data_IF_440752051189
#
_entry.id   IF_440752051189
#
_cell.length_a   1.000
_cell.length_b   1.000
_cell.length_c   1.000
_cell.angle_alpha   90.00
_cell.angle_beta   90.00
_cell.angle_gamma   90.00
#
_symmetry.space_group_name_H-M   'P 1'
#
loop_
_entity.id
_entity.type
_entity.pdbx_description
1 polymer ?
#
# COMPACT_ATOMS: atom_id res chain seq x y z
N UNK A 1 16.75 -43.62 -22.00
CA UNK A 1 17.14 -43.92 -23.31
C UNK A 1 15.49 -44.14 -24.01
N UNK A 2 14.97 -43.20 -24.96
CA UNK A 2 14.38 -42.81 -25.59
C UNK A 2 13.84 -41.14 -26.05
N UNK A 3 14.55 -41.11 -26.52
CA UNK A 3 14.59 -39.18 -27.41
C UNK A 3 13.28 -39.41 -28.91
N UNK A 4 12.72 -38.87 -28.81
CA UNK A 4 11.27 -38.32 -29.83
C UNK A 4 11.50 -36.64 -30.08
N UNK A 5 11.93 -36.58 -31.46
CA UNK A 5 11.98 -35.63 -32.19
C UNK A 5 10.87 -34.52 -32.63
N UNK A 6 11.19 -33.33 -32.18
CA UNK A 6 10.45 -32.24 -32.76
C UNK A 6 10.35 -31.79 -34.32
N UNK A 7 9.31 -31.32 -34.85
CA UNK A 7 9.55 -30.98 -36.48
C UNK A 7 9.51 -29.39 -36.51
N UNK A 8 10.45 -29.25 -37.25
CA UNK A 8 10.44 -27.78 -37.99
C UNK A 8 9.49 -27.29 -38.91
N UNK A 9 9.18 -26.04 -38.93
CA UNK A 9 7.90 -25.21 -39.68
C UNK A 9 8.66 -24.32 -40.19
N UNK A 10 8.69 -24.31 -41.50
CA UNK A 10 9.68 -23.62 -42.26
C UNK A 10 9.22 -21.94 -42.61
N UNK A 11 10.03 -21.43 -42.34
CA UNK A 11 9.68 -19.44 -42.94
C UNK A 11 9.40 -19.79 -44.88
N UNK A 12 8.41 -19.06 -44.81
CA UNK A 12 8.70 -18.55 -46.08
C UNK A 12 7.88 -17.37 -46.85
N UNK A 13 9.23 -16.30 -47.55
CA UNK A 13 9.17 -14.94 -47.92
C UNK A 13 8.22 -15.56 -48.64
N UNK A 14 7.38 -13.99 -48.83
CA UNK A 14 6.68 -13.76 -50.27
C UNK A 14 7.33 -12.16 -50.55
N UNK A 15 7.84 -12.01 -51.76
CA UNK A 15 8.59 -10.96 -52.44
C UNK A 15 7.53 -11.08 -53.73
N UNK A 16 6.89 -9.74 -54.42
CA UNK A 16 6.63 -9.16 -55.50
C UNK A 16 6.60 -7.83 -55.36
N UNK A 17 7.04 -6.76 -55.54
CA UNK A 17 7.32 -6.13 -57.27
C UNK A 17 6.36 -5.43 -57.76
N UNK A 18 7.19 -4.12 -57.66
CA UNK A 18 6.85 -3.21 -59.07
C UNK A 18 5.82 -3.45 -60.13
N UNK A 19 5.36 -2.01 -60.41
CA UNK A 19 5.30 -1.62 -61.90
C UNK A 19 5.21 -0.13 -62.13
N UNK A 20 5.64 0.36 -62.35
CA UNK A 20 5.53 1.93 -63.04
C UNK A 20 4.48 2.33 -64.48
N UNK A 21 4.78 3.44 -64.90
CA UNK A 21 4.62 4.07 -65.86
C UNK A 21 2.61 4.48 -66.57
N UNK A 22 2.41 5.49 -66.86
CA UNK A 22 2.79 6.53 -67.77
C UNK A 22 2.68 7.88 -67.85
N UNK A 23 3.15 8.50 -68.56
CA UNK A 23 2.83 10.25 -69.01
C UNK A 23 1.79 10.03 -69.32
N UNK A 24 0.62 11.33 -69.60
CA UNK A 24 0.23 12.00 -70.53
C UNK A 24 0.18 13.12 -69.96
N UNK A 25 0.66 14.81 -70.83
CA UNK A 25 0.18 15.92 -70.35
C UNK A 25 -0.64 16.42 -71.76
N UNK A 26 -1.16 17.57 -71.34
CA UNK A 26 -1.30 18.83 -72.45
C UNK A 26 -1.80 19.96 -71.41
N UNK A 27 -1.12 20.86 -71.78
CA UNK A 27 -1.43 22.59 -72.14
C UNK A 27 -3.13 23.06 -71.69
N UNK A 28 -2.78 24.28 -71.24
CA UNK A 28 -4.19 25.13 -71.75
C UNK A 28 -3.83 26.09 -70.55
N UNK A 29 -3.51 27.20 -70.87
CA UNK A 29 -3.90 28.83 -70.26
C UNK A 29 -3.66 29.49 -69.12
N UNK A 30 -3.09 30.57 -68.84
CA UNK A 30 -2.91 31.69 -68.23
C UNK A 30 -3.63 32.42 -67.84
N UNK A 31 -3.96 32.51 -66.75
CA UNK A 31 -5.23 33.88 -66.38
C UNK A 31 -4.81 34.53 -65.29
N UNK A 32 -4.82 35.94 -64.99
CA UNK A 32 -3.72 36.73 -64.26
C UNK A 32 -3.94 36.47 -62.53
N UNK A 33 -2.76 36.91 -61.82
CA UNK A 33 -2.67 36.72 -60.76
C UNK A 33 -3.38 37.79 -60.23
N UNK A 34 -4.11 37.48 -58.70
CA UNK A 34 -4.31 38.23 -57.94
C UNK A 34 -3.58 38.67 -56.57
N UNK A 35 -3.84 39.59 -55.90
CA UNK A 35 -2.40 39.62 -54.80
C UNK A 35 -2.27 38.42 -53.55
N UNK A 36 -0.77 38.23 -53.21
CA UNK A 36 -0.45 37.65 -52.40
C UNK A 36 -0.90 38.52 -51.05
N UNK A 37 -1.76 37.44 -50.27
CA UNK A 37 -1.58 37.82 -48.42
C UNK A 37 -0.24 37.16 -47.77
N UNK A 38 0.37 37.66 -47.40
CA UNK A 38 1.45 37.24 -47.17
C UNK A 38 0.79 36.81 -45.51
N UNK A 39 0.52 35.67 -45.69
CA UNK A 39 0.04 34.83 -44.32
C UNK A 39 1.33 34.36 -43.58
N UNK A 40 1.72 35.31 -42.58
CA UNK A 40 2.79 35.20 -41.49
C UNK A 40 2.64 33.77 -40.87
N UNK A 41 3.64 32.91 -41.34
CA UNK A 41 3.92 31.81 -40.76
C UNK A 41 4.15 32.04 -39.04
N UNK A 42 3.36 31.98 -38.69
CA UNK A 42 3.61 31.59 -37.47
C UNK A 42 4.21 30.41 -36.86
N UNK A 43 5.42 30.58 -36.56
CA UNK A 43 6.39 29.46 -35.68
C UNK A 43 5.79 29.16 -34.84
N UNK A 44 4.89 28.44 -34.40
CA UNK A 44 4.42 27.24 -33.00
C UNK A 44 6.13 26.80 -32.68
N UNK A 45 6.21 27.52 -32.14
CA UNK A 45 7.61 27.27 -31.24
C UNK A 45 7.07 25.61 -31.07
N UNK A 46 7.58 24.23 -31.35
CA UNK A 46 7.51 23.11 -30.72
C UNK A 46 7.62 23.08 -29.53
N UNK A 47 7.14 23.39 -28.41
CA UNK A 47 7.57 22.85 -27.19
C UNK A 47 8.28 21.96 -27.34
N UNK A 48 9.56 21.82 -26.63
CA UNK A 48 10.26 20.72 -26.41
C UNK A 48 10.11 19.64 -25.75
N UNK A 49 9.52 18.74 -25.79
CA UNK A 49 9.05 17.65 -24.78
C UNK A 49 9.11 17.56 -24.18
N UNK A 50 9.47 18.08 -22.71
CA UNK A 50 9.31 17.98 -21.53
C UNK A 50 9.75 16.33 -21.10
N UNK A 51 11.14 15.80 -20.46
CA UNK A 51 10.96 14.49 -20.56
C UNK A 51 10.02 14.10 -19.28
N UNK A 52 9.27 12.92 -19.43
CA UNK A 52 8.22 12.48 -18.18
C UNK A 52 8.65 12.33 -17.03
N UNK A 53 8.13 13.23 -16.12
CA UNK A 53 8.90 12.54 -14.62
C UNK A 53 8.30 11.65 -14.28
N UNK A 54 8.76 11.05 -13.01
CA UNK A 54 8.19 9.56 -12.60
C UNK A 54 7.96 10.55 -10.92
N UNK A 55 6.73 9.56 -11.06
CA UNK A 55 6.45 9.32 -9.15
C UNK A 55 6.72 7.81 -8.81
N UNK A 56 7.39 7.60 -8.19
CA UNK A 56 8.07 6.16 -7.70
C UNK A 56 7.49 5.74 -6.56
N UNK A 57 6.39 4.64 -6.23
CA UNK A 57 6.10 4.07 -4.99
C UNK A 57 6.81 2.99 -5.06
N UNK A 58 7.70 2.45 -3.70
CA UNK A 58 8.94 1.73 -2.72
C UNK A 58 8.01 1.03 -2.40
N UNK A 59 7.83 -0.28 -2.12
CA UNK A 59 7.31 -1.16 -1.06
C UNK A 59 8.20 -1.65 -0.41
N UNK A 60 7.45 -2.08 1.26
CA UNK A 60 8.48 -2.80 1.88
C UNK A 60 8.82 -4.33 1.69
N UNK A 61 7.80 -4.80 1.05
CA UNK A 61 8.12 -6.19 0.60
C UNK A 61 6.94 -6.57 -0.40
N UNK A 62 7.23 -7.63 -1.07
CA UNK A 62 6.18 -8.38 -2.22
C UNK A 62 4.86 -8.98 -1.63
N UNK A 63 3.91 -8.46 -1.01
CA UNK A 63 2.69 -8.81 -0.57
C UNK A 63 1.58 -8.08 -1.51
N UNK A 64 -0.08 -8.68 -1.72
CA UNK A 64 -0.82 -8.67 -2.21
C UNK A 64 -1.73 -7.09 -1.36
N UNK A 65 -1.57 -7.00 -0.36
CA UNK A 65 -1.64 -5.35 0.33
C UNK A 65 -1.82 -4.48 -0.79
N UNK A 66 -0.41 -4.25 -1.65
CA UNK A 66 0.41 -3.45 -1.98
C UNK A 66 -0.49 -3.85 -3.95
N UNK A 67 -1.30 -4.16 -3.61
CA UNK A 67 -2.12 -3.93 -5.05
C UNK A 67 -3.49 -3.72 -5.37
N UNK A 68 -4.21 -3.63 -3.77
CA UNK A 68 -4.91 -2.00 -3.88
C UNK A 68 -4.43 -1.15 -3.58
N UNK A 69 -3.28 -0.55 -2.82
CA UNK A 69 -2.43 0.70 -3.21
C UNK A 69 -2.33 1.05 -4.63
N UNK A 70 -1.70 -0.12 -5.37
CA UNK A 70 -1.31 -0.09 -7.03
C UNK A 70 -3.01 0.32 -7.95
N UNK A 71 -3.78 -0.15 -7.72
CA UNK A 71 -5.34 0.35 -8.11
C UNK A 71 -5.42 1.84 -7.70
N UNK A 72 -4.81 2.32 -6.45
CA UNK A 72 -5.35 3.43 -5.95
C UNK A 72 -4.40 4.31 -6.47
N UNK A 73 -3.02 4.00 -7.29
CA UNK A 73 -2.04 5.06 -7.80
C UNK A 73 -2.11 5.32 -8.92
N UNK A 74 -2.87 4.19 -9.99
CA UNK A 74 -3.26 4.29 -11.18
C UNK A 74 -4.83 5.25 -11.27
N UNK A 75 -5.51 5.07 -10.39
CA UNK A 75 -7.00 6.28 -10.19
C UNK A 75 -6.77 7.31 -10.28
N UNK A 76 -5.40 7.97 -9.02
CA UNK A 76 -4.91 8.96 -8.76
C UNK A 76 -4.43 9.36 -10.04
N UNK A 77 -3.61 9.03 -10.54
CA UNK A 77 -2.50 9.24 -12.09
C UNK A 77 -3.96 9.67 -12.79
N UNK A 78 -5.10 9.12 -12.77
CA UNK A 78 -6.23 9.18 -13.92
C UNK A 78 -6.96 10.59 -13.55
N UNK A 79 -6.98 10.31 -12.17
CA UNK A 79 -7.91 11.84 -11.46
C UNK A 79 -7.77 12.93 -11.47
N UNK A 80 -6.12 12.51 -11.26
CA UNK A 80 -5.64 14.21 -11.31
C UNK A 80 -4.13 15.03 -12.41
N UNK A 81 -5.00 13.81 -13.59
CA UNK A 81 -4.65 14.52 -14.81
C UNK A 81 -3.06 14.24 -15.02
N UNK A 82 -2.16 13.09 -14.42
CA UNK A 82 -0.61 13.29 -14.70
C UNK A 82 -0.22 13.04 -15.81
N UNK A 83 -0.98 12.19 -16.64
CA UNK A 83 -0.27 11.91 -17.93
C UNK A 83 -0.32 13.71 -18.93
N UNK A 84 -1.52 14.58 -18.15
CA UNK A 84 -1.25 15.52 -19.46
C UNK A 84 -0.22 16.55 -18.54
N UNK A 85 0.28 16.32 -17.31
CA UNK A 85 1.36 17.08 -16.78
C UNK A 85 2.83 16.81 -17.18
N UNK A 86 2.93 15.49 -18.15
CA UNK A 86 4.09 14.62 -18.26
C UNK A 86 4.74 13.66 -16.84
N UNK A 87 3.56 13.42 -16.34
CA UNK A 87 3.92 12.75 -15.11
C UNK A 87 3.50 10.97 -15.39
N UNK A 88 4.68 10.24 -14.92
CA UNK A 88 3.80 8.69 -14.70
C UNK A 88 4.65 8.35 -13.66
N UNK A 89 3.22 7.35 -13.25
CA UNK A 89 2.99 6.66 -11.74
C UNK A 89 3.52 5.29 -11.75
N UNK A 90 4.49 4.61 -11.45
CA UNK A 90 4.77 3.73 -11.15
C UNK A 90 5.07 3.28 -9.51
N UNK A 91 5.07 1.94 -9.41
CA UNK A 91 5.22 0.86 -8.34
C UNK A 91 6.48 0.37 -8.23
N UNK A 92 7.53 0.09 -7.82
CA UNK A 92 8.75 -1.10 -7.47
C UNK A 92 8.58 -1.55 -6.27
N UNK A 93 8.43 -2.91 -6.49
CA UNK A 93 8.53 -4.09 -5.54
C UNK A 93 9.67 -4.44 -4.69
N UNK A 94 9.69 -4.08 -3.59
CA UNK A 94 10.85 -4.35 -2.61
C UNK A 94 11.45 -6.07 -2.39
N UNK A 95 11.94 -6.45 -2.11
CA UNK A 95 12.26 -7.47 -1.92
C UNK A 95 12.35 -8.40 -0.81
N UNK A 96 11.51 -7.00 0.60
CA UNK A 96 11.68 -7.61 1.62
C UNK A 96 12.71 -7.72 2.72
N UNK A 97 13.68 -7.00 2.00
CA UNK A 97 14.40 -6.22 2.90
C UNK A 97 15.09 -4.94 3.00
N UNK A 98 15.99 -4.43 3.89
CA UNK A 98 16.07 -2.92 3.69
C UNK A 98 17.29 -2.52 3.10
N UNK A 99 18.36 -3.45 2.77
CA UNK A 99 19.33 -3.38 1.80
C UNK A 99 18.99 -3.62 0.50
N UNK A 100 17.38 -4.02 0.02
CA UNK A 100 16.46 -4.00 -1.09
C UNK A 100 16.31 -2.32 -1.80
N UNK A 101 15.74 -1.90 -0.10
CA UNK A 101 15.37 -0.27 -0.56
C UNK A 101 16.46 0.66 -0.49
N UNK A 102 17.85 0.52 0.22
CA UNK A 102 18.65 1.24 0.03
C UNK A 102 19.12 1.05 -1.21
N UNK A 103 19.39 0.09 -2.17
CA UNK A 103 19.77 0.08 -3.32
C UNK A 103 19.09 1.07 -4.27
N UNK A 104 17.73 0.37 -4.17
CA UNK A 104 16.68 1.22 -5.05
C UNK A 104 16.57 2.68 -4.56
N UNK A 105 16.63 3.05 -3.85
CA UNK A 105 16.74 5.07 -3.44
C UNK A 105 18.30 5.32 -3.77
N UNK A 106 19.21 4.61 -4.27
CA UNK A 106 20.62 4.59 -4.65
C UNK A 106 20.53 4.44 -5.54
N UNK A 107 19.56 3.59 -7.19
CA UNK A 107 19.43 3.66 -8.42
C UNK A 107 18.32 4.90 -8.74
N UNK A 108 17.70 5.05 -7.92
CA UNK A 108 16.83 6.04 -8.18
C UNK A 108 17.29 8.22 -8.24
N UNK A 109 18.31 7.97 -7.17
CA UNK A 109 19.21 9.52 -7.41
C UNK A 109 20.16 9.08 -8.21
N UNK A 110 20.69 8.61 -9.32
CA UNK A 110 21.30 8.54 -10.12
C UNK A 110 19.89 9.10 -11.44
N UNK A 111 18.91 9.13 -11.42
CA UNK A 111 17.77 9.34 -12.61
C UNK A 111 17.91 10.71 -12.26
N UNK A 112 17.82 11.01 -13.40
CA UNK A 112 17.28 12.56 -13.57
C UNK A 112 15.48 13.04 -14.18
N UNK A 113 14.91 12.11 -14.42
CA UNK A 113 13.31 12.42 -14.34
C UNK A 113 13.05 11.61 -13.42
N UNK A 114 12.91 11.12 -12.39
CA UNK A 114 12.27 11.30 -11.21
C UNK A 114 12.39 12.30 -10.00
N UNK A 115 10.98 12.92 -9.96
CA UNK A 115 10.40 13.67 -9.61
C UNK A 115 10.20 13.98 -7.83
N UNK A 116 9.78 12.75 -8.21
CA UNK A 116 9.09 11.78 -6.43
C UNK A 116 9.16 10.51 -6.13
N UNK A 117 9.52 10.26 -5.05
CA UNK A 117 9.57 8.99 -3.68
C UNK A 117 8.29 9.01 -3.28
N UNK A 118 7.74 7.87 -3.30
CA UNK A 118 7.19 7.62 -1.77
C UNK A 118 7.36 6.00 -1.51
N UNK A 119 7.84 5.93 -0.18
CA UNK A 119 8.49 4.74 -0.17
C UNK A 119 7.73 4.44 1.18
N UNK A 120 7.11 3.05 1.51
CA UNK A 120 6.74 2.53 2.72
C UNK A 120 8.09 1.58 3.23
N UNK A 121 8.59 2.29 4.44
CA UNK A 121 10.16 1.80 5.12
C UNK A 121 9.75 1.31 6.13
N UNK A 122 10.22 0.13 5.85
CA UNK A 122 10.66 -1.19 5.73
C UNK A 122 11.34 -1.29 7.72
N UNK A 123 12.18 -0.88 7.91
CA UNK A 123 12.52 -0.14 9.19
C UNK A 123 12.75 1.19 9.54
N UNK A 124 12.10 1.45 10.44
CA UNK A 124 11.61 2.97 10.73
C UNK A 124 13.06 3.57 11.81
N UNK A 125 14.28 2.81 12.27
CA UNK A 125 15.25 3.66 13.02
C UNK A 125 16.72 2.98 11.88
N UNK A 126 16.53 2.63 10.51
CA UNK A 126 17.67 2.19 9.58
C UNK A 126 18.09 3.25 9.32
N UNK A 127 19.32 3.63 9.96
CA UNK A 127 20.23 4.99 9.17
C UNK A 127 20.27 4.88 7.84
N UNK A 128 20.66 4.07 7.31
CA UNK A 128 21.08 4.06 5.59
C UNK A 128 19.98 4.41 4.40
N UNK A 129 19.07 3.93 5.02
CA UNK A 129 17.62 4.12 4.69
C UNK A 129 17.59 5.81 4.59
N UNK A 130 17.48 6.00 5.83
CA UNK A 130 16.66 7.04 5.96
C UNK A 130 17.89 8.63 5.45
N UNK A 131 19.29 7.82 5.30
CA UNK A 131 20.51 8.82 4.84
C UNK A 131 20.30 9.06 2.82
N UNK A 132 19.74 7.86 2.51
CA UNK A 132 19.57 7.45 1.07
C UNK A 132 18.67 8.69 0.34
N UNK A 133 16.80 8.65 1.39
CA UNK A 133 16.01 9.71 1.41
C UNK A 133 16.29 11.00 1.43
N UNK A 134 17.69 11.11 2.54
CA UNK A 134 18.14 12.79 2.64
C UNK A 134 18.62 13.07 1.26
N UNK A 135 19.49 11.97 0.93
CA UNK A 135 20.06 12.91 -0.37
C UNK A 135 19.12 13.01 -1.62
N UNK A 136 17.83 12.09 -1.88
CA UNK A 136 17.08 12.37 -2.87
C UNK A 136 16.39 13.64 -2.54
N UNK A 137 16.17 14.08 -1.38
CA UNK A 137 15.72 15.37 -0.87
C UNK A 137 16.52 16.66 -1.29
N UNK A 138 17.60 16.24 -1.25
CA UNK A 138 19.07 16.81 -1.69
C UNK A 138 19.14 17.26 -3.01
N UNK A 139 18.79 16.63 -3.59
CA UNK A 139 19.09 16.33 -5.59
C UNK A 139 17.48 17.12 -5.72
N UNK A 140 16.44 17.68 -4.74
CA UNK A 140 15.09 18.35 -5.23
C UNK A 140 13.62 17.24 -5.69
N UNK A 141 14.26 16.15 -5.53
CA UNK A 141 13.40 14.87 -5.17
C UNK A 141 12.38 15.31 -4.37
N UNK A 142 11.28 14.81 -4.79
CA UNK A 142 9.87 14.90 -3.45
C UNK A 142 9.67 13.34 -3.09
N UNK A 143 10.62 13.16 -1.69
CA UNK A 143 10.51 12.43 -0.95
C UNK A 143 9.17 11.96 0.06
N UNK A 144 8.12 11.09 0.43
CA UNK A 144 6.95 10.82 1.42
C UNK A 144 7.25 9.60 1.58
N UNK A 145 6.64 9.40 3.20
CA UNK A 145 6.22 8.07 3.32
C UNK A 145 5.24 7.58 3.34
N UNK A 146 4.38 6.23 2.84
CA UNK A 146 3.56 5.97 2.79
C UNK A 146 2.94 4.14 3.67
N UNK A 147 2.55 4.43 4.72
CA UNK A 147 2.06 3.13 5.28
C UNK A 147 3.00 2.83 6.48
N UNK A 148 4.51 2.33 5.92
CA UNK A 148 5.49 2.27 6.96
C UNK A 148 6.54 3.62 6.95
N UNK A 149 6.60 4.49 8.23
CA UNK A 149 7.10 5.68 8.10
C UNK A 149 8.40 5.42 9.06
N UNK A 150 9.25 6.41 8.74
CA UNK A 150 10.64 6.64 9.71
C UNK A 150 10.40 6.86 11.45
N UNK A 151 11.23 6.62 12.34
CA UNK A 151 11.41 7.37 12.83
C UNK A 151 10.93 8.44 13.41
N UNK A 152 10.05 8.69 14.00
CA UNK A 152 9.46 10.52 13.51
C UNK A 152 10.01 11.23 15.06
N UNK A 153 10.94 10.77 15.85
CA UNK A 153 10.97 11.60 16.94
C UNK A 153 13.20 11.59 16.35
N UNK A 154 13.38 11.08 15.77
CA UNK A 154 14.52 11.02 15.33
C UNK A 154 14.63 11.13 13.58
N UNK A 155 14.17 10.93 13.22
CA UNK A 155 14.27 11.04 11.47
C UNK A 155 13.04 11.90 10.49
N UNK A 156 12.46 12.77 11.31
CA UNK A 156 11.55 12.86 10.64
C UNK A 156 11.83 13.95 8.89
N UNK A 157 13.24 14.49 9.34
CA UNK A 157 13.45 15.15 8.49
C UNK A 157 13.95 14.67 6.83
N UNK A 158 13.82 13.28 6.95
CA UNK A 158 14.02 12.34 6.00
C UNK A 158 12.86 12.29 4.86
N UNK A 159 11.95 12.53 5.26
CA UNK A 159 10.89 12.91 4.40
C UNK A 159 9.98 14.30 4.51
N UNK A 160 8.77 14.79 3.53
CA UNK A 160 8.00 15.51 4.11
C UNK A 160 7.14 15.63 4.45
N UNK A 161 6.28 14.37 4.43
CA UNK A 161 4.85 14.11 4.77
C UNK A 161 4.49 12.91 4.56
N UNK A 162 4.21 12.80 5.71
CA UNK A 162 3.57 10.79 5.86
C UNK A 162 1.90 10.85 5.21
N UNK A 163 1.64 9.65 4.65
CA UNK A 163 0.03 9.20 4.37
C UNK A 163 -0.13 8.11 4.82
N UNK A 164 -1.06 7.71 5.64
CA UNK A 164 -1.39 6.17 6.04
C UNK A 164 -2.39 6.10 6.99
N UNK A 165 -1.97 4.91 7.87
CA UNK A 165 -2.44 5.02 8.88
C UNK A 165 -2.21 5.50 10.73
N UNK A 166 -3.17 6.13 11.10
CA UNK A 166 -2.50 6.17 12.51
C UNK A 166 -2.97 4.89 13.30
N UNK A 167 -1.41 4.32 13.26
CA UNK A 167 -0.94 2.87 14.05
C UNK A 167 -1.34 2.65 15.39
N UNK A 168 -1.31 3.58 15.89
CA UNK A 168 -1.74 3.83 17.40
C UNK A 168 -2.93 3.71 17.80
N UNK A 169 -3.71 4.08 17.18
CA UNK A 169 -5.51 4.06 17.41
C UNK A 169 -6.31 3.28 16.62
N UNK A 170 -5.28 2.66 15.22
CA UNK A 170 -5.53 1.32 14.64
C UNK A 170 -5.05 -0.07 15.98
N UNK A 171 -4.04 0.15 16.44
CA UNK A 171 -3.78 -0.72 17.65
C UNK A 171 -4.88 -0.50 18.37
N UNK A 172 -5.39 0.20 18.97
CA UNK A 172 -6.19 0.40 19.93
C UNK A 172 -7.77 0.11 20.02
N UNK A 173 -7.81 0.27 18.07
CA UNK A 173 -9.24 -0.47 17.97
C UNK A 173 -9.23 -1.62 17.93
N UNK A 174 -8.07 -2.26 17.11
CA UNK A 174 -7.98 -3.58 17.40
C UNK A 174 -7.99 -4.35 19.16
N UNK A 175 -7.22 -3.83 19.95
CA UNK A 175 -7.04 -4.21 21.23
C UNK A 175 -8.77 -4.32 21.81
N UNK A 176 -9.92 -2.88 21.54
CA UNK A 176 -10.87 -2.84 22.24
C UNK A 176 -11.62 -3.87 21.66
N UNK A 177 -11.43 -4.20 20.32
CA UNK A 177 -11.87 -5.17 20.06
C UNK A 177 -12.28 -6.60 20.36
N UNK A 178 -11.09 -6.96 20.61
CA UNK A 178 -10.42 -8.19 20.97
C UNK A 178 -10.84 -8.44 22.52
N UNK A 179 -10.85 -6.93 23.19
CA UNK A 179 -11.12 -7.65 24.39
C UNK A 179 -12.44 -7.43 24.78
N UNK A 180 -13.43 -6.89 23.43
CA UNK A 180 -15.03 -7.69 23.71
C UNK A 180 -15.43 -8.51 23.47
N UNK A 181 -14.64 -9.30 22.44
CA UNK A 181 -14.87 -10.60 22.30
C UNK A 181 -14.37 -12.06 23.35
N UNK A 182 -13.04 -11.38 24.02
CA UNK A 182 -12.68 -12.02 25.15
C UNK A 182 -13.67 -12.18 26.35
N UNK A 183 -14.68 -10.56 26.44
CA UNK A 183 -15.55 -10.65 27.89
C UNK A 183 -16.46 -10.93 27.14
N UNK A 184 -17.60 -11.17 25.81
CA UNK A 184 -18.26 -11.82 25.55
C UNK A 184 -17.92 -13.35 25.31
N UNK A 185 -16.62 -13.94 25.50
CA UNK A 185 -16.60 -15.45 26.00
C UNK A 185 -16.64 -15.66 26.93
N UNK A 186 -16.88 -14.95 28.25
CA UNK A 186 -16.42 -14.92 29.66
C UNK A 186 -15.25 -15.14 30.11
N UNK A 187 -14.24 -14.76 28.87
CA UNK A 187 -12.97 -15.07 29.16
C UNK A 187 -12.50 -13.39 30.09
N UNK A 188 -12.13 -13.75 31.87
CA UNK A 188 -12.12 -12.82 32.51
C UNK A 188 -10.30 -12.48 32.70
N UNK A 189 -9.59 -13.15 32.49
CA UNK A 189 -8.23 -13.10 32.41
C UNK A 189 -7.43 -13.74 31.80
N UNK A 190 -6.30 -13.79 30.80
CA UNK A 190 -6.07 -14.52 29.97
C UNK A 190 -4.39 -13.68 29.09
N UNK A 191 -3.57 -14.74 28.28
CA UNK A 191 -2.69 -14.13 27.76
C UNK A 191 -2.99 -13.66 26.18
N UNK A 192 -2.16 -12.76 26.01
CA UNK A 192 -1.68 -12.90 24.01
C UNK A 192 -0.92 -12.77 23.99
N UNK A 193 -0.98 -12.82 22.31
CA UNK A 193 0.60 -13.14 21.53
C UNK A 193 -0.19 -12.44 20.38
N UNK A 194 1.24 -11.06 20.32
CA UNK A 194 0.70 -10.24 18.56
C UNK A 194 1.76 -10.78 17.85
N UNK A 195 2.18 -10.85 16.39
CA UNK A 195 2.40 -11.28 15.21
C UNK A 195 2.77 -10.81 14.03
N UNK A 196 4.12 -10.22 13.57
CA UNK A 196 4.23 -9.19 12.74
C UNK A 196 5.66 -9.57 11.82
N UNK A 197 5.58 -9.00 10.87
CA UNK A 197 6.95 -8.86 10.50
C UNK A 197 7.88 -8.64 11.09
N UNK A 198 8.29 -7.67 11.19
CA UNK A 198 9.27 -6.79 11.95
C UNK A 198 8.63 -6.15 13.36
N UNK A 199 8.69 -6.48 14.81
CA UNK A 199 7.95 -5.83 15.30
C UNK A 199 8.91 -4.41 15.45
N UNK A 200 10.02 -3.94 15.19
CA UNK A 200 10.61 -2.40 15.15
C UNK A 200 10.29 -2.00 14.03
N UNK A 201 9.50 -2.24 13.06
CA UNK A 201 8.44 -1.45 11.79
C UNK A 201 7.66 -0.26 12.83
N UNK A 202 7.65 0.56 12.13
CA UNK A 202 6.67 1.40 13.03
C UNK A 202 5.39 1.24 13.31
N UNK A 203 4.85 0.99 11.81
CA UNK A 203 2.97 0.78 12.29
C UNK A 203 3.47 -0.51 13.29
N UNK A 204 4.16 -1.54 12.94
CA UNK A 204 3.91 -2.90 13.77
C UNK A 204 4.33 -2.13 15.09
N UNK A 205 5.11 -1.73 15.52
CA UNK A 205 5.48 -1.26 16.87
C UNK A 205 4.34 -0.43 17.27
N UNK A 206 3.75 0.48 16.78
CA UNK A 206 2.32 1.49 17.03
C UNK A 206 1.39 0.66 17.14
N UNK A 207 1.12 -0.22 16.43
CA UNK A 207 -0.01 -0.87 16.45
C UNK A 207 -0.21 -2.25 17.85
N UNK A 208 1.13 -2.82 18.11
CA UNK A 208 1.32 -3.48 18.77
C UNK A 208 1.06 -2.88 20.30
N UNK A 209 1.74 -1.71 20.26
CA UNK A 209 1.49 -0.71 21.72
C UNK A 209 -0.05 -0.57 21.96
N UNK A 210 -0.83 0.13 20.63
CA UNK A 210 -2.25 0.27 20.78
C UNK A 210 -3.35 -1.16 21.33
N UNK A 211 -2.06 -1.78 20.72
CA UNK A 211 -3.52 -3.40 21.24
C UNK A 211 -2.90 -3.51 22.83
N UNK A 212 -1.92 -3.17 23.19
CA UNK A 212 -1.63 -3.30 24.32
C UNK A 212 -2.29 -2.56 25.52
N UNK A 213 -2.67 -1.07 24.91
CA UNK A 213 -3.03 -0.40 25.67
C UNK A 213 -4.47 -0.17 25.98
N UNK A 214 -5.17 -0.97 25.00
CA UNK A 214 -6.75 -0.87 24.55
C UNK A 214 -7.54 -2.52 25.27
N UNK A 215 -6.68 -3.57 24.91
CA UNK A 215 -7.15 -4.48 25.47
C UNK A 215 -7.04 -4.75 26.58
N UNK A 216 -6.64 -4.25 27.95
CA UNK A 216 -6.51 -3.71 29.55
C UNK A 216 -6.10 -5.04 30.12
N UNK A 217 -5.65 -4.55 31.56
CA UNK A 217 -4.72 -5.09 31.99
C UNK A 217 -5.23 -6.15 32.49
N UNK A 218 -6.22 -7.19 32.44
CA UNK A 218 -6.38 -7.96 32.95
C UNK A 218 -6.15 -9.52 32.06
N UNK A 219 -5.55 -8.47 30.41
CA UNK A 219 -4.84 -9.59 29.63
C UNK A 219 -3.62 -9.22 29.44
N UNK A 220 -2.16 -10.02 29.67
CA UNK A 220 -1.16 -10.22 29.52
C UNK A 220 -0.55 -10.46 28.08
N UNK A 221 0.05 -9.27 27.95
CA UNK A 221 1.15 -9.55 26.48
C UNK A 221 1.68 -10.97 26.88
N UNK A 222 1.93 -12.00 26.29
CA UNK A 222 3.08 -12.95 26.90
C UNK A 222 4.33 -13.24 25.73
N UNK A 223 4.24 -12.47 24.52
CA UNK A 223 5.05 -11.99 23.19
C UNK A 223 4.64 -11.52 21.97
N UNK A 224 5.91 -11.18 21.52
CA UNK A 224 6.07 -10.57 20.14
C UNK A 224 6.75 -11.02 19.31
N UNK A 225 6.24 -11.79 18.59
CA UNK A 225 6.84 -12.35 17.54
C UNK A 225 7.12 -11.98 15.94
N UNK A 226 8.49 -11.84 15.65
CA UNK A 226 8.97 -11.61 14.53
C UNK A 226 9.42 -12.86 13.41
N UNK A 227 8.43 -12.51 12.41
CA UNK A 227 8.80 -14.01 11.49
C UNK A 227 9.44 -13.33 10.06
N UNK A 228 9.99 -12.18 10.09
CA UNK A 228 11.01 -11.49 9.00
C UNK A 228 10.32 -11.54 7.72
N UNK A 229 8.97 -11.79 7.71
CA UNK A 229 8.03 -12.13 6.33
C UNK A 229 8.10 -13.15 5.74
N UNK A 230 9.07 -13.93 6.34
CA UNK A 230 8.92 -15.44 6.44
C UNK A 230 7.20 -16.18 6.33
N UNK A 231 6.70 -17.11 5.36
CA UNK A 231 5.44 -17.46 6.09
C UNK A 231 5.86 -18.89 6.81
N UNK A 232 6.34 -19.62 6.08
CA UNK A 232 7.11 -20.84 6.97
C UNK A 232 6.96 -20.53 8.65
N UNK A 233 8.17 -19.40 8.77
CA UNK A 233 8.47 -18.77 10.01
C UNK A 233 6.80 -18.23 11.36
N UNK A 234 6.12 -17.33 10.25
CA UNK A 234 4.80 -17.21 10.89
C UNK A 234 4.20 -17.90 11.25
N UNK A 235 3.90 -19.65 10.62
CA UNK A 235 2.95 -20.15 11.15
C UNK A 235 3.81 -21.25 12.33
N UNK A 236 5.15 -21.60 12.17
CA UNK A 236 6.12 -21.73 13.40
C UNK A 236 5.86 -21.11 14.67
N UNK A 237 6.00 -19.79 14.33
CA UNK A 237 5.60 -19.02 15.76
C UNK A 237 3.95 -19.04 15.74
N UNK A 238 3.32 -19.02 15.24
CA UNK A 238 1.80 -19.75 16.07
C UNK A 238 1.63 -20.40 16.79
N UNK A 239 2.62 -22.01 16.20
CA UNK A 239 3.05 -23.46 16.84
C UNK A 239 3.39 -23.13 18.39
N UNK A 240 4.56 -22.46 17.91
CA UNK A 240 5.58 -22.08 19.35
C UNK A 240 4.41 -21.19 20.28
N UNK A 241 3.91 -19.92 20.01
CA UNK A 241 3.15 -18.65 20.86
C UNK A 241 2.19 -20.21 21.34
N UNK A 242 1.53 -21.14 21.20
CA UNK A 242 0.45 -22.23 21.40
C UNK A 242 1.17 -23.34 22.48
N UNK A 243 1.89 -23.69 21.83
CA UNK A 243 2.91 -24.71 22.64
C UNK A 243 3.05 -23.82 24.18
N UNK A 244 3.55 -22.69 24.17
CA UNK A 244 5.02 -22.39 25.44
C UNK A 244 4.17 -21.53 26.30
N UNK A 245 2.90 -20.55 25.85
CA UNK A 245 1.99 -20.18 26.76
C UNK A 245 0.67 -21.18 27.04
N UNK A 246 0.14 -21.60 27.60
CA UNK A 246 -1.30 -22.45 28.44
C UNK A 246 -2.30 -21.52 28.30
N UNK A 247 -1.86 -20.69 28.65
CA UNK A 247 -3.23 -19.65 29.09
C UNK A 247 -3.33 -18.60 28.04
N UNK A 248 -3.17 -18.42 26.57
CA UNK A 248 -3.12 -17.91 25.65
C UNK A 248 -5.10 -17.70 25.53
N UNK A 249 -5.41 -16.36 25.60
CA UNK A 249 -7.21 -16.50 24.90
C UNK A 249 -7.24 -15.91 23.49
N UNK A 250 -6.37 -15.28 23.37
CA UNK A 250 -6.12 -14.24 22.09
C UNK A 250 -5.03 -14.40 20.69
N UNK A 251 -4.94 -14.34 20.17
CA UNK A 251 -4.07 -14.62 18.78
C UNK A 251 -4.35 -13.26 18.07
N UNK A 252 -3.29 -12.53 17.90
CA UNK A 252 -3.27 -11.14 17.06
C UNK A 252 -2.32 -10.49 15.78
N UNK A 253 -2.44 -11.05 14.77
CA UNK A 253 -1.86 -10.64 13.56
C UNK A 253 -2.31 -9.17 13.01
N UNK A 254 -0.94 -8.77 13.31
CA UNK A 254 -0.14 -7.02 13.22
C UNK A 254 -0.28 -6.94 11.52
N UNK A 255 0.30 -7.88 10.42
CA UNK A 255 0.69 -7.74 9.20
C UNK A 255 -0.51 -8.69 8.43
N UNK A 256 -1.18 -8.22 7.39
CA UNK A 256 -2.06 -8.71 6.62
C UNK A 256 -1.91 -10.40 6.61
N UNK A 257 -1.03 -10.97 5.97
CA UNK A 257 -0.48 -12.52 6.01
C UNK A 257 -0.24 -13.19 7.68
N UNK A 258 -0.35 -12.31 8.54
CA UNK A 258 -0.57 -13.03 10.11
C UNK A 258 -1.93 -13.55 10.43
N UNK A 259 -2.43 -12.92 9.47
CA UNK A 259 -4.12 -13.52 9.67
C UNK A 259 -4.42 -14.73 9.03
N UNK A 260 -4.24 -15.11 7.60
CA UNK A 260 -4.41 -16.67 7.70
C UNK A 260 -2.94 -17.83 7.83
N UNK A 261 -2.05 -17.04 8.18
CA UNK A 261 -0.92 -18.05 9.47
C UNK A 261 -1.18 -18.48 10.64
N UNK A 262 -2.41 -17.66 11.34
CA UNK A 262 -2.97 -17.86 12.95
C UNK A 262 -4.06 -18.91 12.46
N UNK A 263 -4.87 -18.48 11.21
CA UNK A 263 -6.13 -19.12 11.18
C UNK A 263 -5.59 -20.63 10.65
N UNK A 264 -4.93 -20.55 10.02
CA UNK A 264 -4.76 -22.30 8.92
C UNK A 264 -3.78 -22.99 10.68
N UNK A 265 -2.85 -22.54 11.52
CA UNK A 265 -2.87 -23.42 12.40
C UNK A 265 -3.39 -23.79 13.46
N UNK A 266 -4.08 -22.96 13.77
CA UNK A 266 -5.22 -23.08 14.66
C UNK A 266 -6.40 -24.31 14.30
N UNK A 267 -6.96 -24.09 12.96
CA UNK A 267 -7.69 -25.10 12.46
C UNK A 267 -6.93 -26.17 12.51
N UNK A 268 -5.85 -26.46 11.72
CA UNK A 268 -4.81 -27.93 11.78
C UNK A 268 -4.70 -28.53 12.95
N UNK A 269 -4.63 -27.66 14.32
CA UNK A 269 -4.69 -28.42 15.10
C UNK A 269 -5.97 -28.32 15.75
N UNK A 270 -7.03 -28.22 15.11
CA UNK A 270 -7.96 -27.86 16.14
C UNK A 270 -8.24 -27.19 17.12
N UNK A 271 -7.52 -26.38 17.72
CA UNK A 271 -8.00 -25.83 18.29
C UNK A 271 -8.30 -23.87 18.32
N UNK A 272 -9.45 -23.56 17.42
CA UNK A 272 -9.50 -22.57 16.91
C UNK A 272 -10.86 -22.14 17.83
N UNK A 273 -11.53 -23.04 18.50
CA UNK A 273 -12.40 -22.22 19.10
C UNK A 273 -11.62 -22.09 20.89
N UNK A 274 -10.62 -22.12 21.25
CA UNK A 274 -9.59 -21.93 22.55
C UNK A 274 -9.22 -20.23 22.09
N UNK A 275 -9.01 -19.44 21.05
CA UNK A 275 -8.58 -18.31 20.79
C UNK A 275 -9.67 -17.45 19.99
N UNK A 276 -9.57 -16.07 20.74
CA UNK A 276 -10.58 -15.05 19.79
C UNK A 276 -8.72 -14.64 19.15
N UNK A 277 -9.32 -14.30 17.61
CA UNK A 277 -8.69 -14.32 16.50
C UNK A 277 -8.93 -12.45 15.88
N UNK A 278 -7.89 -11.78 16.52
CA UNK A 278 -8.13 -10.53 15.94
C UNK A 278 -6.79 -10.33 14.79
N UNK A 279 -7.52 -9.59 13.98
CA UNK A 279 -6.11 -8.96 12.83
C UNK A 279 -6.41 -7.97 12.03
N UNK A 280 -5.12 -7.53 11.85
CA UNK A 280 -5.31 -6.41 10.31
C UNK A 280 -5.13 -6.71 9.55
N UNK A 281 -5.90 -5.79 8.74
CA UNK A 281 -5.95 -6.06 7.28
C UNK A 281 -6.97 -7.15 6.90
N UNK A 282 -7.11 -7.02 5.51
CA UNK A 282 -7.96 -8.35 4.95
C UNK A 282 -7.49 -8.27 3.38
N UNK A 283 -6.65 -9.98 3.27
CA UNK A 283 -6.35 -10.18 2.12
C UNK A 283 -7.35 -11.35 2.15
N UNK A 284 -7.52 -11.79 0.83
CA UNK A 284 -8.26 -12.73 -0.04
C UNK A 284 -8.77 -13.70 0.84
N UNK A 285 -7.25 -14.46 1.04
CA UNK A 285 -7.21 -15.27 2.13
C UNK A 285 -8.06 -15.28 3.52
N UNK A 286 -7.80 -14.24 4.16
CA UNK A 286 -8.36 -13.75 5.31
C UNK A 286 -9.51 -13.84 5.28
N UNK A 287 -10.31 -12.91 4.82
CA UNK A 287 -11.75 -12.54 4.38
C UNK A 287 -11.92 -14.18 4.07
N UNK A 288 -11.80 -14.70 3.48
CA UNK A 288 -12.05 -16.53 3.30
C UNK A 288 -12.34 -17.39 5.00
N UNK A 289 -11.20 -16.95 5.66
CA UNK A 289 -11.05 -17.59 6.92
C UNK A 289 -12.48 -17.18 7.87
N UNK A 290 -12.78 -15.71 7.68
CA UNK A 290 -13.41 -15.11 8.65
C UNK A 290 -14.87 -15.38 7.60
N UNK A 291 -15.46 -15.81 6.51
CA UNK A 291 -16.36 -16.45 6.20
C UNK A 291 -16.40 -17.66 6.49
N UNK A 292 -15.81 -18.94 7.35
CA UNK A 292 -15.69 -19.99 7.68
C UNK A 292 -15.47 -19.81 9.08
N UNK A 293 -15.78 -18.71 9.74
CA UNK A 293 -15.75 -18.46 11.65
C UNK A 293 -14.09 -18.64 12.01
N UNK A 294 -13.42 -18.42 11.28
CA UNK A 294 -12.16 -18.83 11.69
C UNK A 294 -11.24 -17.59 12.10
N UNK A 295 -11.98 -16.35 11.83
CA UNK A 295 -11.20 -14.52 12.12
C UNK A 295 -12.91 -14.34 12.81
N UNK A 296 -11.96 -14.01 14.47
CA UNK A 296 -13.50 -12.90 14.74
C UNK A 296 -13.66 -11.40 14.36
N UNK A 297 -12.67 -10.85 14.03
CA UNK A 297 -12.29 -9.59 13.61
C UNK A 297 -10.94 -8.81 12.76
N UNK A 298 -11.18 -8.38 11.87
CA UNK A 298 -10.31 -7.46 10.91
C UNK A 298 -10.82 -6.09 11.58
N UNK A 299 -9.17 -5.34 11.38
CA UNK A 299 -9.52 -3.95 11.48
C UNK A 299 -8.53 -3.43 10.38
N UNK A 300 -9.17 -2.92 9.36
CA UNK A 300 -8.72 -2.93 7.85
C UNK A 300 -8.14 -1.21 7.73
N UNK A 301 -7.32 -1.38 7.14
CA UNK A 301 -6.60 -0.10 6.07
C UNK A 301 -7.15 0.36 5.00
N UNK A 302 -7.15 1.40 4.57
CA UNK A 302 -7.33 1.78 2.98
C UNK A 302 -6.43 1.84 2.21
N UNK A 303 -5.44 1.32 1.51
CA UNK A 303 -4.33 0.98 0.98
C UNK A 303 -4.65 1.87 -0.61
N UNK A 304 -5.87 1.62 -0.97
CA UNK A 304 -6.48 1.74 -2.18
C UNK A 304 -6.37 3.72 -2.20
N UNK A 305 -7.03 3.96 -0.70
CA UNK A 305 -6.91 5.92 -1.11
C UNK A 305 -5.57 6.30 -0.64
N UNK A 306 -4.50 5.33 0.17
CA UNK A 306 -2.91 5.76 0.47
C UNK A 306 -2.80 6.32 -0.84
N UNK A 307 -3.02 5.29 -2.15
CA UNK A 307 -1.96 5.14 -3.59
C UNK A 307 -3.10 6.57 -3.94
N UNK A 308 -4.19 6.71 -4.13
CA UNK A 308 -4.97 7.93 -4.55
C UNK A 308 -4.29 9.33 -3.85
N UNK A 309 -4.01 9.36 -2.53
CA UNK A 309 -3.94 10.70 -1.76
C UNK A 309 -1.90 10.40 -1.96
N UNK A 310 -1.44 9.58 -2.38
CA UNK A 310 0.04 9.69 -2.49
C UNK A 310 -0.11 10.47 -3.65
N UNK A 311 -0.38 9.93 -5.06
CA UNK A 311 -0.57 10.72 -6.30
C UNK A 311 -0.74 12.37 -5.98
N UNK A 312 -2.06 12.30 -5.19
CA UNK A 312 -2.54 13.85 -5.49
C UNK A 312 -1.40 14.81 -4.89
N UNK A 313 -0.29 14.23 -3.44
CA UNK A 313 0.22 15.18 -2.69
C UNK A 313 1.81 15.13 -3.65
N UNK A 314 2.42 14.23 -4.44
CA UNK A 314 3.39 14.22 -4.91
C UNK A 314 3.60 15.27 -6.00
N UNK A 315 2.23 15.44 -6.84
CA UNK A 315 1.90 15.86 -7.89
C UNK A 315 1.61 17.47 -7.25
N UNK A 316 1.08 17.92 -5.97
CA UNK A 316 0.90 18.99 -5.65
C UNK A 316 2.33 19.76 -5.00
N UNK A 317 3.03 18.77 -4.03
CA UNK A 317 4.32 19.05 -3.48
C UNK A 317 5.06 19.66 -5.22
N UNK A 318 5.36 18.80 -6.39
CA UNK A 318 6.04 19.10 -7.77
C UNK A 318 5.55 20.23 -8.02
N UNK A 319 4.34 20.83 -7.82
CA UNK A 319 4.18 21.61 -9.01
C UNK A 319 3.48 22.97 -7.88
N UNK A 320 3.92 23.28 -6.63
CA UNK A 320 3.79 24.09 -5.71
C UNK A 320 2.47 23.97 -5.57
N UNK A 321 1.58 23.11 -5.43
CA UNK A 321 0.14 23.46 -5.03
C UNK A 321 -0.22 24.03 -3.65
N UNK A 322 0.03 24.88 -3.25
CA UNK A 322 0.11 25.18 -1.72
C UNK A 322 -1.52 25.07 -1.40
N UNK A 323 -2.54 25.40 -2.23
CA UNK A 323 -3.75 25.13 -1.97
C UNK A 323 -4.54 23.34 -1.65
N UNK A 324 -4.03 22.65 -2.31
CA UNK A 324 -3.96 21.32 -2.30
C UNK A 324 -3.00 20.98 -1.07
N UNK A 325 -1.98 21.67 -0.51
CA UNK A 325 -1.27 21.00 0.53
C UNK A 325 -1.86 21.50 1.83
N UNK A 326 -2.20 22.77 1.88
CA UNK A 326 -3.16 23.62 3.02
C UNK A 326 -4.45 22.42 3.39
N UNK A 327 -4.90 21.96 2.17
CA UNK A 327 -6.15 21.15 2.21
C UNK A 327 -5.79 19.83 2.46
N UNK A 328 -5.24 19.10 2.35
CA UNK A 328 -4.06 17.80 2.84
C UNK A 328 -3.84 17.81 4.08
N UNK A 329 -2.74 19.05 4.30
CA UNK A 329 -2.28 18.96 5.72
C UNK A 329 -2.71 20.25 6.60
N UNK A 330 -4.01 20.39 7.06
CA UNK A 330 -4.82 21.70 8.13
C UNK A 330 -3.92 22.62 8.87
N UNK A 331 -3.52 21.22 9.72
CA UNK A 331 -2.39 21.87 11.12
C UNK A 331 -1.44 21.52 10.62
N UNK A 332 -0.78 22.16 9.58
CA UNK A 332 0.44 21.82 9.51
C UNK A 332 1.63 22.50 10.41
N UNK A 333 1.44 23.45 11.22
CA UNK A 333 1.86 23.92 12.46
C UNK A 333 2.05 23.02 13.83
N UNK A 334 1.69 21.80 13.57
CA UNK A 334 1.20 20.90 15.22
C UNK A 334 1.93 20.39 14.70
N UNK A 335 1.82 19.18 15.99
CA UNK A 335 3.11 18.07 16.54
C UNK A 335 3.02 17.01 14.73
N UNK A 336 1.24 16.51 14.59
CA UNK A 336 1.18 15.72 13.36
C UNK A 336 0.92 16.58 12.35
N UNK A 337 1.03 17.63 12.31
CA UNK A 337 0.90 18.37 10.71
C UNK A 337 1.70 18.34 9.47
N UNK A 338 2.82 17.30 9.24
CA UNK A 338 3.31 16.37 8.19
C UNK A 338 2.54 15.44 8.17
N UNK A 339 0.98 14.54 8.70
CA UNK A 339 0.96 13.44 8.77
C UNK A 339 -1.00 13.59 7.92
N UNK A 340 -1.04 12.71 7.01
CA UNK A 340 -2.40 12.16 6.64
C UNK A 340 -2.93 10.81 6.64
N UNK A 341 -3.81 10.83 7.59
CA UNK A 341 -4.85 9.54 7.99
C UNK A 341 -5.63 9.16 6.92
N UNK A 342 -5.89 7.60 6.43
CA UNK A 342 -6.71 7.70 5.26
C UNK A 342 -8.08 6.48 5.98
N UNK A 343 -7.69 7.05 7.23
CA UNK A 343 -8.70 6.02 8.01
C UNK A 343 -8.63 4.83 7.94
N UNK A 344 -10.12 4.11 9.04
CA UNK A 344 -10.01 2.46 9.17
C UNK A 344 -11.15 2.07 8.85
N UNK A 345 -11.75 0.75 8.82
CA UNK A 345 -12.68 -0.38 9.05
C UNK A 345 -12.21 -1.23 10.22
N UNK A 346 -13.15 -1.60 10.31
CA UNK A 346 -13.61 -2.50 11.67
C UNK A 346 -14.57 -3.48 11.21
N UNK A 347 -14.30 -5.11 10.50
CA UNK A 347 -15.24 -6.10 9.68
C UNK A 347 -15.16 -7.06 10.57
N UNK A 348 -16.53 -7.46 10.89
CA UNK A 348 -16.76 -8.64 11.69
C UNK A 348 -17.89 -9.32 10.71
N UNK A 349 -17.58 -10.52 10.94
CA UNK A 349 -18.09 -11.68 10.42
C UNK A 349 -20.02 -11.27 10.18
N UNK A 350 -20.57 -11.18 11.29
CA UNK A 350 -21.88 -10.24 10.75
C UNK A 350 -22.37 -10.04 12.01
N UNK A 351 -23.98 -9.42 11.45
CA UNK A 351 -24.00 -8.73 13.27
C UNK A 351 -24.30 -9.30 14.28
N UNK A 352 -24.54 -10.53 14.87
CA UNK A 352 -24.23 -11.11 15.67
C UNK A 352 -22.88 -10.59 16.45
N UNK A 353 -21.69 -10.42 16.04
CA UNK A 353 -20.34 -10.65 16.85
C UNK A 353 -20.91 -9.71 17.71
N UNK A 354 -20.42 -9.93 18.92
CA UNK A 354 -20.07 -8.75 20.03
C UNK A 354 -19.52 -7.56 19.97
N UNK A 355 -18.67 -7.25 18.97
CA UNK A 355 -18.30 -5.81 19.23
C UNK A 355 -18.91 -4.87 17.82
N UNK A 356 -19.14 -4.27 18.44
CA UNK A 356 -20.62 -3.36 18.02
C UNK A 356 -20.06 -1.73 17.43
N UNK A 357 -20.52 -1.11 16.91
CA UNK A 357 -19.57 0.50 16.36
C UNK A 357 -20.04 1.26 17.55
N UNK A 358 -20.58 1.09 18.55
CA UNK A 358 -20.09 2.00 19.90
C UNK A 358 -19.19 2.13 20.22
N UNK A 359 -18.16 0.66 20.03
CA UNK A 359 -16.84 0.76 20.67
C UNK A 359 -15.78 1.33 20.15
N UNK A 360 -16.11 2.86 19.03
CA UNK A 360 -15.27 2.82 18.10
C UNK A 360 -15.68 4.74 17.62
N UNK A 361 -14.82 5.58 17.53
CA UNK A 361 -15.00 6.93 16.74
C UNK A 361 -15.80 6.56 15.53
N UNK A 362 -17.04 7.04 15.12
CA UNK A 362 -17.36 6.90 14.05
C UNK A 362 -16.80 8.02 12.91
N UNK A 363 -15.70 9.01 13.00
CA UNK A 363 -14.94 9.77 12.76
C UNK A 363 -13.53 9.02 12.00
N UNK A 364 -13.05 8.15 12.92
CA UNK A 364 -11.95 7.08 12.12
C UNK A 364 -12.05 5.86 12.31
N UNK A 365 -12.95 5.26 12.27
CA UNK A 365 -13.34 4.25 11.89
C UNK A 365 -14.75 3.89 11.45
N UNK A 366 -14.88 2.90 10.43
CA UNK A 366 -16.24 2.76 9.18
C UNK A 366 -15.80 1.56 9.89
N UNK A 367 -17.68 1.29 10.48
CA UNK A 367 -17.82 -0.24 11.26
C UNK A 367 -18.67 -1.01 10.14
N UNK A 368 -18.05 -2.20 9.99
CA UNK A 368 -18.77 -2.87 8.67
C UNK A 368 -18.81 -4.68 8.73
N UNK A 369 -19.97 -5.35 8.42
CA UNK A 369 -20.50 -6.60 8.49
C UNK A 369 -19.29 -7.52 7.38
N UNK A 370 -18.93 -8.60 7.48
CA UNK A 370 -18.04 -9.21 6.25
C UNK A 370 -18.85 -9.15 4.90
N UNK A 371 -20.55 -9.43 4.61
CA UNK A 371 -20.96 -8.87 3.71
C UNK A 371 -20.92 -7.73 3.10
N UNK A 372 -21.14 -6.76 3.48
CA UNK A 372 -21.10 -4.56 3.34
C UNK A 372 -19.60 -4.62 2.77
N UNK A 373 -18.67 -4.98 3.51
CA UNK A 373 -17.38 -5.24 2.98
C UNK A 373 -16.82 -5.49 2.14
N UNK A 374 -17.53 -7.09 1.51
CA UNK A 374 -17.02 -7.56 0.21
C UNK A 374 -17.83 -6.78 -0.91
N UNK A 375 -19.27 -6.22 -0.79
CA UNK A 375 -19.72 -5.23 -1.76
C UNK A 375 -19.16 -4.17 -1.60
N UNK A 376 -18.61 -3.41 -0.44
CA UNK A 376 -17.66 -2.35 -0.88
C UNK A 376 -16.06 -2.57 -1.35
N UNK A 377 -15.49 -3.61 -1.70
CA UNK A 377 -14.45 -4.46 -2.74
C UNK A 377 -14.72 -4.64 -3.61
N UNK A 378 -16.07 -5.27 -3.97
CA UNK A 378 -16.60 -5.20 -5.29
C UNK A 378 -16.88 -4.35 -6.42
N UNK A 379 -17.43 -3.22 -5.64
CA UNK A 379 -17.77 -1.85 -5.80
C UNK A 379 -16.45 -1.10 -6.85
N UNK A 380 -15.03 -1.44 -6.04
CA UNK A 380 -13.42 -0.66 -6.65
C UNK A 380 -13.09 -1.94 -7.29
N UNK A 381 -13.49 -3.05 -7.27
CA UNK A 381 -12.96 -3.96 -8.00
C UNK A 381 -11.89 -5.07 -7.50
N UNK A 382 -11.48 -4.60 -6.24
CA UNK A 382 -10.81 -4.90 -5.27
C UNK A 382 -11.04 -6.62 -4.93
N UNK A 383 -10.04 -7.56 -4.66
CA UNK A 383 -10.22 -8.68 -3.82
C UNK A 383 -9.05 -8.52 -2.11
N UNK A 384 -8.82 -7.94 -1.98
CA UNK A 384 -8.08 -7.25 -0.68
C UNK A 384 -7.98 -5.78 -0.30
N UNK A 385 -7.95 -5.86 0.80
CA UNK A 385 -7.22 -4.29 1.31
C UNK A 385 -6.69 -4.53 2.50
#
# INVERSE_FOLDING_TARGET
MFVVPMPARRFQLVLSMMAAMLLAGCSGERKPAAPEAVVAAGTAAASAAQKPRRFIFITNGDDPFWDALLSGLKDGEQRFGCAAAGIVVARDVNNGSAEGQIERLRQYATQDDVAGIAISVIQADNQSIVEEMKKLRAKGVQVITVDGDVNRDTFRDARSYYIGTDNLVGGRTLGAATRALLEARGAREGGYVQFAGFTDNDNARSRMNGVKEAIGPAYAERDRMADEMDLPRARDNVRNATQNHKDLAALVGIWAYNAPAIADVVTESGTRDRYVIATFDAQDLAIGHMEKGRIDVMVVQNPFEMGVRTVRLLKAMVENDKPVLDEMFPAAAGPDGDVHTTGLRVVVPDSSSPVTVDLFDPKVVEFMTLPDFKAWLAKYKLTSS
#
